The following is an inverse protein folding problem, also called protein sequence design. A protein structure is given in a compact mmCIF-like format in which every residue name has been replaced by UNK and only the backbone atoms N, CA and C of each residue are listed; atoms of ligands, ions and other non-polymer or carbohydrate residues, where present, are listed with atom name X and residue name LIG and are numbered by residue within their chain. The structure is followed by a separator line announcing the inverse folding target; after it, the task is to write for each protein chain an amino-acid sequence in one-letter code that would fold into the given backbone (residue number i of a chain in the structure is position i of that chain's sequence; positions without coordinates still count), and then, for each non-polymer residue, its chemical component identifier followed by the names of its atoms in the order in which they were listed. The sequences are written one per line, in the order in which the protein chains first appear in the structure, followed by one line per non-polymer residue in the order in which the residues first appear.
data_IF_767319676711
#
_entry.id   IF_767319676711
#
_cell.length_a   1.000
_cell.length_b   1.000
_cell.length_c   1.000
_cell.angle_alpha   90.00
_cell.angle_beta   90.00
_cell.angle_gamma   90.00
#
_symmetry.space_group_name_H-M   'P 1'
#
loop_
_entity.id
_entity.type
_entity.pdbx_description
1 polymer ?
#
# COMPACT_ATOMS: atom_id res chain seq x y z
N UNK A 1 9.12 -12.20 -14.58
CA UNK A 1 8.19 -12.22 -14.63
C UNK A 1 7.08 -11.59 -14.42
N UNK A 2 6.08 -11.51 -14.74
CA UNK A 2 5.00 -10.64 -14.40
C UNK A 2 3.97 -10.87 -13.58
N UNK A 3 3.40 -9.56 -13.48
CA UNK A 3 2.63 -9.30 -12.13
C UNK A 3 1.74 -10.42 -11.58
N UNK A 4 1.10 -10.84 -12.49
CA UNK A 4 0.35 -12.25 -12.56
C UNK A 4 0.62 -12.84 -11.99
N UNK A 5 1.93 -13.51 -12.00
CA UNK A 5 2.65 -14.89 -11.40
C UNK A 5 2.70 -14.35 -9.98
N UNK A 6 3.00 -12.87 -9.54
CA UNK A 6 3.16 -13.35 -8.52
C UNK A 6 1.89 -12.47 -7.11
N UNK A 7 0.78 -12.10 -8.10
CA UNK A 7 -0.74 -12.26 -7.55
C UNK A 7 -1.61 -13.35 -7.37
N UNK A 8 -0.98 -14.57 -8.49
CA UNK A 8 -1.45 -15.89 -7.86
C UNK A 8 -0.82 -16.69 -6.63
N UNK A 9 0.52 -16.40 -6.65
CA UNK A 9 1.35 -16.60 -5.22
C UNK A 9 0.74 -16.14 -4.08
N UNK A 10 0.45 -14.91 -3.90
CA UNK A 10 -0.14 -14.05 -3.00
C UNK A 10 -1.43 -14.60 -3.09
N UNK A 11 -2.37 -15.09 -3.82
CA UNK A 11 -3.88 -15.61 -3.36
C UNK A 11 -3.72 -16.95 -2.75
N UNK A 12 -3.08 -17.62 -3.46
CA UNK A 12 -2.68 -18.95 -2.91
C UNK A 12 -2.64 -19.11 -1.54
N UNK A 13 -1.41 -18.38 -1.15
CA UNK A 13 -0.28 -17.91 -0.32
C UNK A 13 -1.08 -17.21 1.21
N UNK A 14 -2.10 -16.48 0.63
CA UNK A 14 -2.75 -14.98 1.58
C UNK A 14 -2.63 -15.03 2.81
N UNK A 15 -3.00 -16.45 3.42
CA UNK A 15 -3.39 -16.48 4.92
C UNK A 15 -1.88 -16.60 5.49
N UNK A 16 -1.10 -17.57 5.03
CA UNK A 16 0.28 -17.85 5.39
C UNK A 16 1.24 -16.24 5.32
N UNK A 17 1.35 -15.65 4.15
CA UNK A 17 1.77 -14.45 4.32
C UNK A 17 1.01 -13.10 5.43
N UNK A 18 0.12 -13.71 5.57
CA UNK A 18 -0.98 -12.50 6.17
C UNK A 18 -0.36 -12.87 8.16
N UNK A 19 -0.59 -13.99 8.50
CA UNK A 19 -0.01 -14.48 9.74
C UNK A 19 1.57 -14.09 9.80
N UNK A 20 2.34 -14.32 8.80
CA UNK A 20 3.73 -14.31 8.84
C UNK A 20 4.10 -12.76 8.87
N UNK A 21 3.26 -11.57 8.33
CA UNK A 21 3.69 -9.92 8.03
C UNK A 21 3.15 -9.36 9.27
N UNK A 22 2.06 -10.05 9.76
CA UNK A 22 1.18 -9.11 10.77
C UNK A 22 2.12 -8.74 12.13
N UNK A 23 2.87 -9.79 12.15
CA UNK A 23 3.55 -9.28 13.87
C UNK A 23 5.38 -8.84 13.35
N UNK A 24 5.28 -8.41 12.09
CA UNK A 24 6.78 -8.18 11.81
C UNK A 24 6.62 -6.55 12.73
N UNK A 25 7.53 -5.69 13.04
CA UNK A 25 8.03 -4.29 13.67
C UNK A 25 8.49 -3.58 12.81
N UNK A 26 7.57 -2.56 12.06
CA UNK A 26 8.36 -1.77 11.19
C UNK A 26 8.04 -0.27 11.63
N UNK A 27 7.99 -0.33 12.89
CA UNK A 27 7.57 0.75 13.80
C UNK A 27 8.31 1.83 13.32
N UNK A 28 9.71 1.97 14.03
CA UNK A 28 10.74 2.80 13.03
C UNK A 28 10.36 3.77 11.76
N UNK A 29 10.18 2.68 10.62
CA UNK A 29 10.19 3.35 9.79
C UNK A 29 9.02 3.50 8.99
N UNK A 30 8.07 3.70 9.80
CA UNK A 30 6.75 3.91 9.52
C UNK A 30 6.35 5.46 10.44
N UNK A 31 6.96 5.56 11.88
CA UNK A 31 7.05 6.69 12.20
C UNK A 31 8.10 7.35 11.53
N UNK A 32 8.78 6.86 11.11
CA UNK A 32 9.53 8.05 10.16
C UNK A 32 8.73 8.84 8.94
N UNK A 33 8.19 7.98 8.53
CA UNK A 33 7.16 8.38 6.82
C UNK A 33 6.09 9.09 8.01
N UNK A 34 5.49 9.18 9.11
CA UNK A 34 4.75 9.52 9.53
C UNK A 34 5.16 10.92 10.17
N UNK A 35 6.14 11.11 10.43
CA UNK A 35 6.88 12.33 10.75
C UNK A 35 7.15 13.48 9.57
N UNK A 36 6.71 12.85 8.14
CA UNK A 36 7.48 13.27 7.07
C UNK A 36 5.93 14.06 6.69
N UNK A 37 5.16 14.06 6.85
CA UNK A 37 3.42 14.48 6.83
C UNK A 37 2.95 15.15 7.26
N UNK A 38 1.91 15.46 6.85
CA UNK A 38 1.23 16.73 8.03
C UNK A 38 0.44 16.14 8.58
N UNK A 39 -0.26 16.61 10.03
CA UNK A 39 -0.93 15.87 11.08
C UNK A 39 -2.34 15.69 10.05
N UNK A 40 -3.05 14.32 10.56
CA UNK A 40 -4.59 13.95 10.15
C UNK A 40 -4.21 13.96 8.53
N UNK A 41 -3.12 13.50 7.85
CA UNK A 41 -3.34 13.78 6.34
C UNK A 41 -3.52 12.57 5.66
N UNK A 42 -3.29 12.09 4.32
CA UNK A 42 -5.01 11.21 3.38
C UNK A 42 -2.70 10.43 2.81
N UNK A 43 -3.39 9.01 3.26
CA UNK A 43 -2.09 8.13 2.92
C UNK A 43 -2.55 6.89 2.16
N UNK A 44 -2.27 6.71 1.08
CA UNK A 44 -2.44 5.48 0.57
C UNK A 44 -1.64 4.56 0.45
N UNK A 45 -1.61 3.33 0.93
CA UNK A 45 -0.87 2.22 1.32
C UNK A 45 -1.51 1.17 -0.09
N UNK A 46 -0.10 1.24 -0.85
CA UNK A 46 0.02 1.04 -2.31
C UNK A 46 0.27 -0.80 -2.18
N UNK A 47 -0.25 -2.03 -2.67
CA UNK A 47 0.04 -2.84 -2.31
C UNK A 47 0.13 -3.47 -0.47
N UNK A 48 -1.62 -3.14 0.15
CA UNK A 48 -1.13 -3.48 1.25
C UNK A 48 -0.70 -4.58 1.99
N UNK A 49 -1.21 -5.64 1.57
CA UNK A 49 -0.50 -7.00 1.97
C UNK A 49 -1.90 -7.26 3.17
N UNK A 50 -1.60 -7.55 4.18
CA UNK A 50 -2.37 -8.16 5.12
C UNK A 50 -3.07 -6.78 6.10
N UNK A 51 -2.71 -5.68 5.74
CA UNK A 51 -3.23 -4.35 6.65
C UNK A 51 -2.88 -4.06 7.70
N UNK A 52 -1.63 -4.28 7.83
CA UNK A 52 -0.39 -3.82 9.04
C UNK A 52 -0.11 -2.39 9.12
N UNK A 53 0.14 -1.89 7.78
CA UNK A 53 0.83 -0.68 7.78
C UNK A 53 -0.54 0.05 7.98
N UNK A 54 -1.60 -0.08 7.44
CA UNK A 54 -2.79 0.34 7.44
C UNK A 54 -3.73 0.64 8.98
N UNK A 55 -3.17 -0.23 9.46
CA UNK A 55 -3.88 -0.20 10.97
C UNK A 55 -3.05 1.04 11.84
N UNK A 56 -1.63 0.85 11.97
CA UNK A 56 -0.97 1.86 12.33
C UNK A 56 -1.22 2.97 11.76
N UNK A 57 -1.12 3.19 10.76
CA UNK A 57 -1.53 4.96 9.95
C UNK A 57 -3.12 4.98 10.64
N UNK A 58 -4.14 4.10 10.45
CA UNK A 58 -5.23 4.59 11.35
C UNK A 58 -5.26 4.94 12.84
N UNK A 59 -4.21 4.22 13.45
CA UNK A 59 -4.34 4.85 14.84
C UNK A 59 -3.27 6.07 15.42
N UNK A 60 -2.86 6.58 14.27
CA UNK A 60 -2.13 7.74 14.40
C UNK A 60 -3.01 9.10 13.70
N UNK A 61 -4.10 8.64 13.92
CA UNK A 61 -5.33 9.55 12.82
C UNK A 61 -5.10 9.80 11.71
N UNK A 62 -4.44 9.16 10.71
CA UNK A 62 -4.60 9.55 9.54
C UNK A 62 -5.81 8.74 8.64
N UNK A 63 -6.00 9.58 7.71
CA UNK A 63 -7.12 8.48 6.65
C UNK A 63 -6.33 8.18 5.75
N UNK A 64 -6.45 6.68 5.45
CA UNK A 64 -5.97 5.63 4.95
C UNK A 64 -7.28 5.10 3.66
N UNK A 65 -6.64 5.66 2.55
CA UNK A 65 -6.79 4.62 1.47
C UNK A 65 -5.95 3.32 0.78
N UNK A 66 -6.29 2.32 0.25
CA UNK A 66 -5.58 1.05 0.88
C UNK A 66 -6.06 0.12 -0.58
N UNK A 67 -4.65 -0.13 -1.57
CA UNK A 67 -5.50 -1.17 -2.63
C UNK A 67 -4.61 -2.66 -2.59
N UNK A 68 -5.14 -3.17 -2.81
CA UNK A 68 -3.90 -4.66 -3.20
C UNK A 68 -4.31 -5.54 -4.68
N UNK A 69 -3.54 -6.59 -5.46
CA UNK A 69 -3.96 -7.07 -6.33
C UNK A 69 -3.99 -8.54 -5.88
N UNK A 70 -3.86 -8.73 -5.01
CA UNK A 70 -4.73 -10.08 -4.67
C UNK A 70 -6.37 -10.05 -4.02
N UNK A 71 -6.78 -10.57 -4.39
CA UNK A 71 -8.33 -10.59 -3.85
C UNK A 71 -8.12 -10.98 -2.11
N UNK A 72 -7.77 -12.33 -2.00
CA UNK A 72 -7.62 -12.63 -0.95
C UNK A 72 -7.23 -11.58 0.52
N UNK A 73 -6.03 -10.97 -0.25
CA UNK A 73 -5.52 -9.99 1.05
C UNK A 73 -6.25 -8.96 1.31
N UNK A 74 -6.90 -8.49 -0.19
CA UNK A 74 -8.17 -7.48 -0.10
C UNK A 74 -8.88 -7.55 1.37
N UNK A 75 -9.73 -9.09 1.05
CA UNK A 75 -10.29 -9.53 2.23
C UNK A 75 -9.71 -10.01 3.72
N UNK A 76 -9.07 -10.29 3.68
CA UNK A 76 -8.25 -9.83 5.18
C UNK A 76 -7.95 -8.93 5.57
N UNK A 77 -6.99 -7.94 4.86
CA UNK A 77 -7.30 -6.40 5.51
C UNK A 77 -8.40 -5.39 5.56
N UNK A 78 -9.20 -5.78 4.99
CA UNK A 78 -11.08 -5.29 5.46
C UNK A 78 -10.60 -5.61 6.27
N UNK A 79 -11.13 -7.22 6.76
CA UNK A 79 -11.65 -7.62 7.78
C UNK A 79 -10.21 -7.05 8.93
N UNK A 80 -9.38 -7.15 9.12
CA UNK A 80 -8.18 -6.54 9.87
C UNK A 80 -8.26 -5.17 10.27
N UNK A 81 -8.65 -4.60 9.32
CA UNK A 81 -8.23 -2.77 9.69
C UNK A 81 -9.88 -2.11 9.62
N UNK A 82 -10.66 -3.13 9.50
CA UNK A 82 -12.16 -1.79 9.39
C UNK A 82 -12.53 -1.18 8.08
N UNK A 83 -11.63 -1.08 7.28
CA UNK A 83 -11.85 -0.23 6.38
C UNK A 83 -12.11 -1.16 4.38
N UNK A 84 -12.41 -0.70 4.01
CA UNK A 84 -12.31 -1.50 2.25
C UNK A 84 -11.10 -0.83 1.95
N UNK A 85 -10.62 -2.53 1.45
CA UNK A 85 -9.34 -2.27 0.83
C UNK A 85 -9.76 -2.82 -0.70
N UNK A 86 -9.54 -2.03 -1.77
CA UNK A 86 -9.58 -2.03 -2.96
C UNK A 86 -8.80 -3.46 -3.77
N UNK A 87 -9.06 -4.16 -4.42
CA UNK A 87 -8.76 -4.72 -5.06
C UNK A 87 -8.44 -4.37 -6.77
N UNK A 88 -6.88 -3.49 -6.88
CA UNK A 88 -7.00 -2.99 -7.84
C UNK A 88 -4.84 -3.57 -8.36
N UNK A 89 -4.84 -3.24 -9.58
CA UNK A 89 -3.03 -3.52 -10.02
C UNK A 89 -2.67 -2.11 -9.61
N UNK A 90 -1.21 -2.35 -9.34
CA UNK A 90 -0.82 -0.97 -9.45
C UNK A 90 -1.07 0.35 -11.01
N UNK A 91 -1.06 -0.34 -11.87
CA UNK A 91 -1.14 0.58 -13.22
C UNK A 91 -3.00 1.21 -13.22
N UNK A 92 -3.35 0.48 -12.71
CA UNK A 92 -4.66 1.16 -12.43
C UNK A 92 -5.15 2.49 -11.71
N UNK A 93 -4.08 2.78 -11.09
CA UNK A 93 -4.25 3.93 -10.14
C UNK A 93 -4.53 5.38 -11.09
N UNK A 94 -5.25 5.78 -10.67
CA UNK A 94 -5.41 7.48 -11.48
C UNK A 94 -5.93 8.13 -10.46
N UNK A 95 -5.92 8.08 -9.39
CA UNK A 95 -6.17 9.64 -8.71
C UNK A 95 -5.08 11.23 -8.93
N UNK A 96 -5.76 12.23 -8.68
CA UNK A 96 -4.48 13.18 -8.86
C UNK A 96 -4.55 14.25 -7.71
N UNK A 97 -3.49 14.10 -7.43
CA UNK A 97 -3.44 15.27 -6.08
C UNK A 97 -4.23 14.92 -5.13
N UNK A 98 -3.96 13.67 -4.56
CA UNK A 98 -5.24 13.29 -3.66
C UNK A 98 -4.50 12.71 -2.56
N UNK A 99 -2.85 12.25 -2.38
CA UNK A 99 -2.29 11.49 -1.21
C UNK A 99 -1.43 12.76 -0.75
N UNK A 100 -1.23 12.98 0.65
CA UNK A 100 -0.03 13.87 1.09
C UNK A 100 1.11 12.67 1.23
N UNK A 101 0.61 11.23 1.30
CA UNK A 101 2.10 10.28 1.45
C UNK A 101 1.68 8.93 0.34
N UNK A 102 2.21 8.09 -0.15
CA UNK A 102 2.13 7.13 -0.98
C UNK A 102 2.84 5.91 -0.27
N UNK A 103 2.44 4.92 0.78
CA UNK A 103 3.33 3.80 1.30
C UNK A 103 3.34 2.61 0.58
N UNK A 104 4.62 2.36 -0.50
CA UNK A 104 4.98 1.15 -0.76
C UNK A 104 5.73 0.49 -0.36
N UNK A 105 5.69 -0.21 0.56
CA UNK A 105 6.53 -0.77 1.50
C UNK A 105 6.47 -2.08 0.97
N UNK A 106 7.29 -2.57 0.14
CA UNK A 106 7.87 -4.11 -0.93
C UNK A 106 7.19 -4.37 -1.65
N UNK A 107 6.03 -3.52 -2.32
CA UNK A 107 4.90 -3.83 -3.48
C UNK A 107 5.30 -3.72 -4.27
N UNK A 108 6.54 -2.65 -5.02
CA UNK A 108 6.42 -2.18 -6.58
C UNK A 108 7.67 -2.85 -6.91
N UNK A 109 8.59 -4.18 -5.92
CA UNK A 109 9.80 -4.80 -6.16
C UNK A 109 9.77 -5.44 -7.23
N UNK A 110 8.31 -6.61 -7.28
CA UNK A 110 8.23 -7.32 -8.62
C UNK A 110 7.88 -6.66 -9.74
N UNK A 111 7.71 -5.35 -10.40
CA UNK A 111 7.06 -4.83 -11.09
C UNK A 111 8.60 -4.59 -12.08
N UNK A 112 8.28 -5.62 -13.47
CA UNK A 112 9.49 -5.04 -14.87
C UNK A 112 10.09 -3.51 -14.58
N UNK A 113 11.14 -3.29 -15.10
CA UNK A 113 11.71 -2.13 -14.94
C UNK A 113 10.60 -0.98 -15.55
N UNK A 114 10.00 -1.61 -16.92
CA UNK A 114 9.32 -0.76 -18.09
C UNK A 114 7.84 -0.21 -17.26
N UNK A 115 7.49 -1.46 -16.72
CA UNK A 115 6.13 -0.89 -15.95
C UNK A 115 6.57 -0.02 -14.89
N UNK A 116 7.47 -0.17 -13.86
CA UNK A 116 7.67 0.36 -12.47
C UNK A 116 7.76 2.00 -13.12
N UNK A 117 8.55 2.35 -13.81
CA UNK A 117 8.50 4.16 -14.62
C UNK A 117 6.88 4.53 -14.27
N UNK A 118 6.20 3.46 -14.90
CA UNK A 118 4.77 3.93 -15.54
C UNK A 118 4.33 4.11 -14.65
N UNK A 119 4.32 3.01 -13.91
CA UNK A 119 3.51 3.24 -12.07
C UNK A 119 4.21 4.30 -11.46
N UNK A 120 5.76 4.71 -11.60
CA UNK A 120 6.05 5.85 -10.55
C UNK A 120 5.29 7.14 -11.40
N UNK A 121 4.82 7.14 -12.39
CA UNK A 121 4.49 8.23 -12.98
C UNK A 121 2.98 8.98 -12.36
N UNK A 122 2.38 7.63 -12.46
CA UNK A 122 1.22 7.49 -11.79
C UNK A 122 0.91 7.97 -10.11
N UNK A 123 1.56 7.43 -9.80
CA UNK A 123 2.55 7.82 -8.32
C UNK A 123 2.37 9.16 -7.93
N UNK A 124 3.57 9.85 -8.35
CA UNK A 124 3.38 11.38 -8.64
C UNK A 124 2.44 11.93 -8.70
N UNK A 125 1.57 11.77 -10.06
CA UNK A 125 0.27 12.44 -10.20
C UNK A 125 -0.85 11.96 -9.09
N UNK A 126 -0.86 10.98 -8.21
CA UNK A 126 -1.43 11.43 -7.12
C UNK A 126 -1.43 11.89 -6.06
N UNK A 127 -0.39 12.40 -6.06
CA UNK A 127 0.04 12.90 -4.41
C UNK A 127 -0.06 14.57 -4.83
N UNK A 128 -0.58 15.24 -3.63
CA UNK A 128 -0.18 16.38 -3.63
C UNK A 128 0.87 17.24 -4.09
N UNK A 129 0.99 18.63 -4.08
CA UNK A 129 2.17 19.34 -3.57
C UNK A 129 3.18 18.80 -2.70
N UNK A 130 4.20 18.67 -2.48
CA UNK A 130 5.11 18.32 -1.28
C UNK A 130 4.68 16.80 -0.79
N UNK A 131 3.88 15.88 -1.82
CA UNK A 131 3.92 14.54 -1.18
C UNK A 131 5.00 13.96 -0.96
N UNK A 132 5.19 12.72 -0.42
CA UNK A 132 6.08 11.75 -0.10
C UNK A 132 5.75 10.36 -0.68
N UNK A 133 6.75 9.33 -1.35
CA UNK A 133 6.30 8.49 -1.51
C UNK A 133 7.63 7.79 -0.75
N UNK A 134 7.13 6.77 -0.29
CA UNK A 134 7.97 5.62 0.57
C UNK A 134 8.02 3.81 -0.03
N UNK A 135 9.12 3.47 -0.13
CA UNK A 135 9.57 2.45 -1.04
C UNK A 135 10.24 1.47 -0.30
#
# INVERSE_FOLDING_TARGET
MCETKTLDYYNKNARSFAEATMDVDFYDTQKYFQNLLPEQGYILDFGCGSGRDIKYFLSQHFQVDAIDGSEELCRIASDYTGIKVKKMLFKELEEIEKYDGIWACSSILHLPKRELKAVFEKMIKALKRDGIIYT
#
